data_IF_226478517568
#
_entry.id   IF_226478517568
#
_cell.length_a   1.000
_cell.length_b   1.000
_cell.length_c   1.000
_cell.angle_alpha   90.00
_cell.angle_beta   90.00
_cell.angle_gamma   90.00
#
_symmetry.space_group_name_H-M   'P 1'
#
loop_
_entity.id
_entity.type
_entity.pdbx_description
1 polymer ?
#
# COMPACT_ATOMS: atom_id res chain seq x y z
N UNK A 1 -17.11 5.68 3.90
CA UNK A 1 -16.44 5.39 5.57
C UNK A 1 -15.82 6.85 5.30
N UNK A 2 -16.18 7.56 6.78
CA UNK A 2 -15.49 8.60 6.75
C UNK A 2 -14.19 8.59 6.76
N UNK A 3 -12.99 9.62 6.22
CA UNK A 3 -11.99 8.98 6.05
C UNK A 3 -11.71 10.57 7.44
N UNK A 4 -10.40 9.85 8.20
CA UNK A 4 -9.84 10.34 9.19
C UNK A 4 -9.05 10.90 8.78
N UNK A 5 -9.02 12.60 9.72
CA UNK A 5 -8.06 13.96 8.95
C UNK A 5 -6.80 13.55 9.61
N UNK A 6 -6.48 12.41 10.36
CA UNK A 6 -5.75 12.38 11.63
C UNK A 6 -4.87 11.24 11.25
N UNK A 7 -3.90 10.92 10.46
CA UNK A 7 -2.76 9.63 10.71
C UNK A 7 -3.05 8.75 11.82
N UNK A 8 -3.12 7.62 11.97
CA UNK A 8 -3.18 6.46 13.18
C UNK A 8 -1.53 7.20 14.57
N UNK A 9 -0.57 7.39 13.10
CA UNK A 9 0.74 7.29 13.92
C UNK A 9 0.95 8.70 14.04
N UNK A 10 0.27 9.66 14.21
CA UNK A 10 0.07 10.76 14.70
C UNK A 10 1.28 11.65 15.07
N UNK A 11 1.30 12.06 13.71
CA UNK A 11 2.86 12.95 14.09
C UNK A 11 4.37 12.34 12.62
N UNK A 12 4.10 11.11 11.99
CA UNK A 12 4.26 11.00 10.96
C UNK A 12 4.21 11.56 9.84
N UNK A 13 2.93 12.15 9.35
CA UNK A 13 2.25 12.27 8.24
C UNK A 13 1.02 13.39 8.69
N UNK A 14 1.01 14.17 7.65
CA UNK A 14 -0.25 15.39 7.13
C UNK A 14 -0.96 14.31 6.42
N UNK A 15 -1.99 13.99 7.15
CA UNK A 15 -2.68 13.35 6.33
C UNK A 15 -3.41 13.77 4.88
N UNK A 16 -2.83 13.23 3.39
CA UNK A 16 -3.76 13.67 2.12
C UNK A 16 -5.24 12.58 1.89
N UNK A 17 -4.85 11.14 2.47
CA UNK A 17 -5.59 10.31 2.30
C UNK A 17 -5.30 9.51 3.41
N UNK A 18 -6.05 8.53 3.87
CA UNK A 18 -6.35 7.86 4.93
C UNK A 18 -7.66 6.59 4.93
N UNK A 19 -7.24 5.82 5.25
CA UNK A 19 -7.93 4.67 5.47
C UNK A 19 -8.14 3.64 6.64
N UNK A 20 -8.57 3.23 7.22
CA UNK A 20 -8.65 3.08 8.65
C UNK A 20 -9.67 1.77 8.23
N UNK A 21 -9.50 0.52 8.98
CA UNK A 21 -10.13 -0.78 9.42
C UNK A 21 -11.16 -0.21 10.18
N UNK A 22 -12.55 -0.95 10.49
CA UNK A 22 -13.43 -0.73 11.38
C UNK A 22 -13.27 -0.84 12.64
N UNK A 23 -12.20 -2.29 12.80
CA UNK A 23 -11.37 -2.49 13.81
C UNK A 23 -10.73 -1.78 13.97
N UNK A 24 -9.99 -0.77 13.39
CA UNK A 24 -8.78 -0.04 13.92
C UNK A 24 -7.68 -0.72 14.34
N UNK A 25 -7.63 -1.61 13.42
CA UNK A 25 -6.01 -2.47 13.88
C UNK A 25 -4.92 -2.53 12.17
N UNK A 26 -6.10 -2.16 11.51
CA UNK A 26 -5.08 -2.43 10.05
C UNK A 26 -5.68 -0.81 9.41
N UNK A 27 -4.22 -0.21 9.05
CA UNK A 27 -4.72 1.27 8.48
C UNK A 27 -3.88 1.61 6.93
N UNK A 28 -4.43 2.44 6.06
CA UNK A 28 -3.31 2.92 5.51
C UNK A 28 -3.14 4.29 5.12
N UNK A 29 -2.32 5.09 5.20
CA UNK A 29 -2.23 6.69 5.62
C UNK A 29 -1.17 7.28 4.32
N UNK A 30 -1.42 7.64 3.17
CA UNK A 30 -0.41 8.91 2.88
C UNK A 30 -0.79 10.02 3.03
N UNK A 31 0.78 11.02 3.09
CA UNK A 31 0.13 12.21 3.80
C UNK A 31 1.51 13.04 2.96
N UNK A 32 1.74 13.92 3.51
CA UNK A 32 3.17 14.57 3.65
C UNK A 32 3.67 14.48 4.83
N UNK A 33 5.10 14.41 4.36
CA UNK A 33 6.31 14.31 5.73
C UNK A 33 5.89 16.38 6.46
N UNK A 34 5.75 15.87 7.57
CA UNK A 34 6.57 17.15 8.75
C UNK A 34 7.91 17.29 8.09
N UNK A 35 8.28 18.80 7.74
CA UNK A 35 9.75 19.13 7.25
C UNK A 35 10.86 18.79 8.34
N UNK A 36 10.29 18.37 9.41
CA UNK A 36 11.32 18.20 10.52
C UNK A 36 11.93 16.80 10.52
N UNK A 37 10.99 15.96 10.18
CA UNK A 37 11.15 14.72 9.88
C UNK A 37 12.10 13.94 8.73
N UNK A 38 12.32 15.21 7.85
CA UNK A 38 12.98 14.72 6.76
C UNK A 38 14.43 14.81 6.93
N UNK A 39 14.72 13.11 6.44
CA UNK A 39 16.19 12.96 6.43
C UNK A 39 17.03 13.62 5.15
N UNK A 40 15.77 13.29 4.31
CA UNK A 40 16.31 13.79 2.54
C UNK A 40 15.11 14.78 2.49
N UNK A 41 15.59 16.11 1.77
CA UNK A 41 14.67 17.26 1.55
C UNK A 41 13.75 16.92 0.52
N UNK A 42 14.01 16.37 -0.42
CA UNK A 42 13.18 15.71 -1.72
C UNK A 42 11.99 14.41 -1.12
N UNK A 43 12.30 14.08 0.03
CA UNK A 43 11.29 12.59 0.59
C UNK A 43 10.45 13.89 1.42
N UNK A 44 9.05 14.51 0.57
CA UNK A 44 8.09 15.43 0.63
C UNK A 44 7.02 14.44 1.45
N UNK A 45 6.54 13.03 0.99
CA UNK A 45 5.71 12.10 1.02
C UNK A 45 6.41 11.33 2.48
N UNK A 46 4.53 10.62 2.81
CA UNK A 46 4.91 9.49 4.07
C UNK A 46 4.08 8.77 3.84
N UNK A 47 4.57 7.52 3.27
CA UNK A 47 3.40 6.50 3.95
C UNK A 47 3.80 5.79 4.49
N UNK A 48 2.28 4.95 5.47
CA UNK A 48 2.14 4.74 6.46
C UNK A 48 1.40 3.58 6.10
N UNK A 49 1.41 1.81 6.80
CA UNK A 49 0.68 0.80 6.54
C UNK A 49 1.19 -0.05 7.29
N UNK A 50 -0.53 -0.54 8.37
CA UNK A 50 -0.43 -1.64 8.88
C UNK A 50 -1.36 -2.78 9.08
N UNK A 51 -1.28 -3.80 9.23
CA UNK A 51 -2.13 -4.98 8.96
C UNK A 51 -1.78 -6.04 10.19
N UNK A 52 -1.93 -7.03 10.07
CA UNK A 52 -1.62 -8.37 11.01
C UNK A 52 -0.23 -8.26 10.91
N UNK A 53 0.19 -8.50 9.81
CA UNK A 53 1.58 -9.16 9.55
C UNK A 53 2.73 -8.22 9.14
N UNK A 54 2.10 -7.04 8.79
CA UNK A 54 2.86 -5.47 8.55
C UNK A 54 3.23 -4.38 9.22
N UNK A 55 3.89 -3.89 9.60
CA UNK A 55 3.85 -2.19 10.08
C UNK A 55 4.81 -1.59 9.95
N UNK A 56 4.68 -0.89 8.43
CA UNK A 56 5.81 -0.11 7.67
C UNK A 56 5.30 1.22 7.64
N UNK A 57 6.47 2.21 7.31
CA UNK A 57 6.19 3.61 7.39
C UNK A 57 7.36 3.88 6.53
N UNK A 58 7.47 4.48 5.33
CA UNK A 58 8.44 5.16 4.22
C UNK A 58 8.05 6.49 4.05
N UNK A 59 9.38 7.10 3.91
CA UNK A 59 9.35 8.44 3.31
C UNK A 59 9.92 8.16 1.86
N UNK A 60 8.93 9.27 1.19
CA UNK A 60 8.92 9.01 -0.64
C UNK A 60 9.42 10.24 -0.94
N UNK A 61 10.31 10.12 -2.00
CA UNK A 61 10.26 11.54 -3.34
C UNK A 61 9.16 10.95 -4.07
N UNK A 62 8.76 12.29 -5.05
CA UNK A 62 8.03 12.09 -6.23
C UNK A 62 8.50 10.71 -6.89
N UNK A 63 9.55 10.11 -7.40
CA UNK A 63 9.49 9.39 -8.48
C UNK A 63 9.27 7.78 -7.58
N UNK A 64 9.59 8.04 -6.17
CA UNK A 64 9.52 6.42 -5.38
C UNK A 64 7.81 6.48 -5.59
N UNK A 65 6.69 7.10 -5.53
CA UNK A 65 5.32 7.16 -5.58
C UNK A 65 5.07 7.30 -7.04
N UNK A 66 5.45 7.31 -7.91
CA UNK A 66 5.77 7.19 -9.24
C UNK A 66 6.01 5.83 -9.59
N UNK A 67 7.38 5.13 -9.26
CA UNK A 67 7.65 4.13 -9.31
C UNK A 67 6.38 3.36 -8.75
N UNK A 68 6.38 3.57 -7.55
CA UNK A 68 5.42 3.01 -6.75
C UNK A 68 3.68 2.33 -7.43
N UNK A 69 3.46 3.31 -8.07
CA UNK A 69 2.06 3.71 -9.06
C UNK A 69 1.75 2.58 -10.24
N UNK A 70 3.11 2.65 -10.36
CA UNK A 70 3.15 2.07 -12.41
C UNK A 70 3.34 0.91 -11.71
N UNK A 71 4.06 0.08 -10.60
CA UNK A 71 4.16 -1.73 -10.46
C UNK A 71 2.55 -1.82 -9.59
N UNK A 72 1.89 -0.90 -8.92
CA UNK A 72 0.39 -1.30 -8.44
C UNK A 72 -0.48 -1.45 -9.51
N UNK A 73 -0.01 -0.43 -10.41
CA UNK A 73 -0.87 -0.61 -11.70
C UNK A 73 -0.96 -1.89 -12.55
N UNK A 74 0.36 -1.89 -13.22
CA UNK A 74 1.06 -3.21 -13.66
C UNK A 74 0.28 -4.49 -12.84
N UNK A 75 0.60 -4.44 -11.46
CA UNK A 75 -0.29 -5.87 -11.02
C UNK A 75 -1.55 -5.95 -10.94
N UNK A 76 -2.52 -4.59 -10.96
CA UNK A 76 -3.45 -4.80 -11.27
C UNK A 76 -4.01 -5.07 -12.71
N UNK A 77 -3.46 -5.10 -13.76
CA UNK A 77 -3.91 -4.94 -14.78
C UNK A 77 -3.41 -6.41 -15.21
N UNK A 78 -2.09 -7.13 -14.89
CA UNK A 78 -2.19 -8.40 -14.39
C UNK A 78 -3.15 -9.87 -13.91
N UNK A 79 -3.57 -9.15 -12.92
CA UNK A 79 -4.99 -9.70 -11.71
C UNK A 79 -5.91 -9.88 -12.66
N UNK A 80 -6.35 -8.68 -13.27
CA UNK A 80 -7.53 -8.20 -14.29
C UNK A 80 -7.54 -9.29 -15.61
N UNK A 81 -6.08 -9.84 -15.85
CA UNK A 81 -6.26 -10.13 -17.74
C UNK A 81 -6.33 -11.38 -16.78
N UNK A 82 -5.58 -12.12 -15.72
CA UNK A 82 -5.94 -13.52 -15.11
C UNK A 82 -7.16 -13.67 -14.67
N UNK A 83 -8.00 -12.98 -13.97
CA UNK A 83 -9.50 -12.66 -13.79
C UNK A 83 -10.19 -13.17 -14.87
N UNK A 84 -10.06 -12.45 -15.89
CA UNK A 84 -10.63 -12.44 -17.40
C UNK A 84 -10.54 -14.17 -18.11
N UNK A 85 -9.03 -14.47 -18.31
CA UNK A 85 -8.72 -15.56 -19.13
C UNK A 85 -9.16 -16.59 -18.21
N UNK A 86 -9.19 -16.69 -16.97
CA UNK A 86 -9.28 -18.05 -16.31
C UNK A 86 -10.69 -17.75 -15.29
N UNK A 87 -11.22 -17.21 -15.68
CA UNK A 87 -13.18 -16.77 -15.02
C UNK A 87 -13.18 -16.88 -13.80
N UNK A 88 -11.86 -16.57 -13.15
CA UNK A 88 -12.17 -15.95 -11.83
C UNK A 88 -12.86 -15.68 -10.95
N UNK A 89 -13.19 -15.64 -10.27
CA UNK A 89 -14.29 -14.66 -8.94
C UNK A 89 -13.10 -13.86 -8.55
N UNK A 90 -13.38 -12.48 -8.21
CA UNK A 90 -13.09 -11.38 -7.23
C UNK A 90 -12.17 -12.49 -5.80
N UNK A 91 -12.82 -13.21 -5.39
CA UNK A 91 -13.03 -14.01 -4.11
C UNK A 91 -11.38 -15.10 -4.49
N UNK A 92 -11.77 -15.60 -5.31
CA UNK A 92 -10.40 -16.54 -5.69
C UNK A 92 -8.94 -15.93 -6.25
N UNK A 93 -8.70 -14.50 -6.50
CA UNK A 93 -8.17 -13.63 -6.84
C UNK A 93 -7.20 -13.17 -5.50
N UNK A 94 -7.87 -12.93 -4.69
CA UNK A 94 -7.83 -12.32 -3.52
C UNK A 94 -7.07 -13.79 -2.31
N UNK A 95 -7.45 -14.81 -3.02
CA UNK A 95 -6.43 -15.68 -2.06
C UNK A 95 -5.30 -16.16 -2.24
N UNK A 96 -4.23 -15.06 -1.99
CA UNK A 96 -2.84 -15.24 -1.93
C UNK A 96 -2.24 -16.64 -1.36
N UNK A 97 -2.39 -17.56 -2.56
CA UNK A 97 -1.41 -18.45 -1.79
C UNK A 97 -0.15 -18.38 -1.84
N UNK A 98 0.61 -17.90 -0.95
CA UNK A 98 1.70 -18.04 -0.44
C UNK A 98 2.50 -19.11 -0.29
N UNK A 99 1.87 -20.16 -0.48
CA UNK A 99 2.38 -21.54 -0.37
C UNK A 99 3.07 -21.94 -1.80
N UNK A 100 2.84 -21.89 -3.03
CA UNK A 100 3.11 -22.38 -4.27
C UNK A 100 4.65 -22.57 -4.01
N UNK A 101 5.52 -23.50 -4.04
CA UNK A 101 6.61 -24.14 -4.61
C UNK A 101 6.88 -23.47 -5.49
N UNK A 102 8.57 -23.11 -6.34
CA UNK A 102 8.54 -23.10 -7.24
C UNK A 102 8.57 -24.25 -8.35
N UNK A 103 7.92 -24.84 -9.06
CA UNK A 103 7.69 -26.03 -9.57
C UNK A 103 9.70 -26.38 -10.11
N UNK A 104 10.21 -27.42 -9.38
CA UNK A 104 11.90 -27.40 -10.38
C UNK A 104 11.31 -27.42 -11.75
N UNK A 105 11.50 -26.29 -12.85
CA UNK A 105 11.22 -26.44 -14.24
C UNK A 105 12.65 -27.95 -14.90
N UNK A 106 12.26 -28.08 -15.92
CA UNK A 106 13.08 -29.38 -16.05
C UNK A 106 14.39 -29.39 -16.94
#
# INVERSE_FOLDING_TARGET
MPQSEICLRQKRAMPLQNIIATSGKSFVCVGYNHPDDRTVAGDRFCHCWKNSHVDEHGHWDRRDITDTLSVMAAALSIDENIRVAEGMTDDEMNEADLTAEEEPQP
#
